data_IF_571355939006
#
_entry.id   IF_571355939006
#
_cell.length_a   1.000
_cell.length_b   1.000
_cell.length_c   1.000
_cell.angle_alpha   90.00
_cell.angle_beta   90.00
_cell.angle_gamma   90.00
#
_symmetry.space_group_name_H-M   'P 1'
#
loop_
_entity.id
_entity.type
_entity.pdbx_description
1 polymer ?
#
# COMPACT_ATOMS: atom_id res chain seq x y z
N UNK A 1 -14.64 -2.12 -21.82
CA UNK A 1 -14.20 -1.27 -19.94
C UNK A 1 -15.03 0.01 -20.52
N UNK A 2 -15.56 0.67 -19.33
CA UNK A 2 -16.42 1.13 -18.82
C UNK A 2 -15.76 2.31 -18.11
N UNK A 3 -15.16 3.15 -18.77
CA UNK A 3 -14.47 4.50 -18.28
C UNK A 3 -15.55 5.53 -17.82
N UNK A 4 -16.63 5.20 -17.91
CA UNK A 4 -17.46 6.81 -17.36
C UNK A 4 -17.71 6.67 -15.83
N UNK A 5 -17.36 7.67 -15.26
CA UNK A 5 -16.87 7.69 -13.76
C UNK A 5 -18.40 8.48 -12.93
N UNK A 6 -18.65 9.06 -13.98
CA UNK A 6 -20.56 10.19 -13.84
C UNK A 6 -21.83 9.49 -13.49
N UNK A 7 -21.81 8.06 -13.55
CA UNK A 7 -23.41 7.11 -13.40
C UNK A 7 -23.23 6.73 -12.03
N UNK A 8 -24.36 6.97 -11.56
CA UNK A 8 -24.93 6.56 -10.14
C UNK A 8 -24.41 5.22 -9.94
N UNK A 9 -23.88 4.84 -8.71
CA UNK A 9 -24.16 3.17 -8.56
C UNK A 9 -24.60 2.09 -9.25
N UNK A 10 -24.30 2.11 -10.17
CA UNK A 10 -24.83 0.97 -10.90
C UNK A 10 -24.24 -0.09 -10.93
N UNK A 11 -24.62 -1.18 -9.61
CA UNK A 11 -24.06 -2.11 -8.63
C UNK A 11 -24.98 -3.63 -9.17
N UNK A 12 -25.42 -3.21 -10.76
CA UNK A 12 -26.34 -4.58 -11.31
C UNK A 12 -25.90 -4.68 -12.76
N UNK A 13 -24.96 -4.23 -13.37
CA UNK A 13 -24.37 -4.50 -14.57
C UNK A 13 -23.30 -4.61 -15.10
N UNK A 14 -22.69 -5.73 -14.58
CA UNK A 14 -21.32 -6.45 -15.26
C UNK A 14 -21.04 -5.88 -15.77
N UNK A 15 -19.76 -5.73 -15.16
CA UNK A 15 -18.10 -5.51 -15.28
C UNK A 15 -17.57 -7.00 -14.76
N UNK A 16 -16.86 -8.04 -15.30
CA UNK A 16 -16.53 -8.51 -14.69
C UNK A 16 -15.15 -7.93 -14.06
N UNK A 17 -14.84 -6.88 -13.88
CA UNK A 17 -13.50 -6.33 -13.58
C UNK A 17 -14.20 -5.50 -12.39
N UNK A 18 -13.91 -5.13 -10.96
CA UNK A 18 -14.19 -4.21 -9.82
C UNK A 18 -14.11 -2.80 -10.55
N UNK A 19 -14.85 -2.05 -10.11
CA UNK A 19 -14.49 -0.73 -10.48
C UNK A 19 -13.50 0.08 -9.11
N UNK A 20 -12.40 0.04 -9.49
CA UNK A 20 -11.46 0.20 -8.05
C UNK A 20 -10.18 1.31 -9.35
N UNK A 21 -9.61 1.81 -7.96
CA UNK A 21 -8.54 3.07 -8.70
C UNK A 21 -7.23 2.44 -8.95
N UNK A 22 -6.90 1.09 -8.85
CA UNK A 22 -5.82 0.53 -8.56
C UNK A 22 -5.30 0.31 -9.81
N UNK A 23 -3.94 0.30 -9.97
CA UNK A 23 -2.92 0.95 -10.99
C UNK A 23 -3.54 2.33 -12.11
N UNK A 24 -4.05 3.34 -11.33
CA UNK A 24 -4.70 4.45 -12.13
C UNK A 24 -3.34 5.24 -11.65
N UNK A 25 -2.73 5.95 -12.89
CA UNK A 25 -1.59 6.79 -11.79
C UNK A 25 -1.22 7.95 -13.05
N UNK A 26 -0.74 8.74 -12.61
CA UNK A 26 -0.02 9.63 -13.62
C UNK A 26 1.21 10.21 -13.33
N UNK A 27 2.14 10.80 -14.06
CA UNK A 27 3.52 11.24 -13.91
C UNK A 27 3.56 12.43 -15.57
N UNK A 28 5.13 12.63 -14.94
CA UNK A 28 5.93 13.45 -15.60
C UNK A 28 5.73 12.89 -17.36
N UNK A 29 6.41 11.74 -17.11
CA UNK A 29 6.31 10.96 -18.48
C UNK A 29 5.71 9.09 -18.19
N UNK A 30 5.28 9.09 -19.58
CA UNK A 30 4.48 7.48 -19.68
C UNK A 30 5.42 6.94 -18.73
N UNK A 31 6.86 6.25 -18.91
CA UNK A 31 7.46 5.51 -18.05
C UNK A 31 7.17 5.50 -16.58
N UNK A 32 7.28 7.08 -16.02
CA UNK A 32 6.90 7.48 -14.38
C UNK A 32 5.68 6.66 -14.18
N UNK A 33 4.63 7.50 -15.00
CA UNK A 33 3.33 6.51 -14.62
C UNK A 33 2.79 5.37 -14.96
N UNK A 34 3.50 4.49 -15.72
CA UNK A 34 3.69 3.23 -16.37
C UNK A 34 4.24 2.61 -14.55
N UNK A 35 5.98 2.95 -14.34
CA UNK A 35 5.79 2.55 -13.84
C UNK A 35 5.36 2.45 -12.35
N UNK A 36 4.54 3.42 -11.43
CA UNK A 36 3.91 4.18 -10.05
C UNK A 36 2.70 3.21 -10.51
N UNK A 37 2.03 2.79 -11.59
CA UNK A 37 0.78 2.18 -11.72
C UNK A 37 1.52 0.65 -11.40
N UNK A 38 2.13 -0.17 -12.15
CA UNK A 38 2.69 -0.92 -11.85
C UNK A 38 3.12 -1.12 -10.80
N UNK A 39 3.93 -0.97 -9.69
CA UNK A 39 4.20 -0.37 -8.44
C UNK A 39 2.62 -0.80 -7.52
N UNK A 40 1.94 -0.10 -7.65
CA UNK A 40 0.74 0.10 -7.07
C UNK A 40 0.13 -1.31 -7.49
N UNK A 41 0.21 -1.70 -8.26
CA UNK A 41 -0.75 -3.21 -8.62
C UNK A 41 0.36 -3.97 -7.66
N UNK A 42 1.55 -4.24 -7.81
CA UNK A 42 2.59 -5.21 -7.01
C UNK A 42 2.11 -4.78 -5.68
N UNK A 43 1.96 -3.59 -5.12
CA UNK A 43 1.87 -3.54 -3.82
C UNK A 43 0.24 -3.59 -3.23
N UNK A 44 -0.64 -4.06 -4.00
CA UNK A 44 -2.05 -4.46 -3.46
C UNK A 44 -2.02 -6.05 -4.00
N UNK A 45 -1.10 -6.66 -4.24
CA UNK A 45 -0.85 -7.83 -4.79
C UNK A 45 0.07 -8.63 -3.15
N UNK A 46 0.74 -8.01 -3.02
CA UNK A 46 1.48 -7.84 -1.96
C UNK A 46 0.88 -8.17 -0.57
N UNK A 47 0.34 -7.19 -0.46
CA UNK A 47 -0.81 -6.66 0.66
C UNK A 47 -1.79 -8.48 0.64
N UNK A 48 -2.24 -7.93 -0.23
CA UNK A 48 -3.86 -9.75 -0.57
C UNK A 48 -2.92 -10.45 -0.08
N UNK A 49 -1.80 -11.06 -0.70
CA UNK A 49 -0.94 -11.72 0.34
C UNK A 49 -0.50 -12.31 1.43
N UNK A 50 0.28 -11.07 1.77
CA UNK A 50 0.58 -10.82 3.10
C UNK A 50 -0.68 -11.22 4.31
N UNK A 51 -1.58 -10.70 3.77
CA UNK A 51 -3.16 -10.81 4.85
C UNK A 51 -3.28 -11.90 4.87
N UNK A 52 -3.15 -13.56 4.30
CA UNK A 52 -3.31 -14.49 3.72
C UNK A 52 -2.28 -15.57 4.94
N UNK A 53 -1.13 -14.53 5.28
CA UNK A 53 -0.36 -15.42 6.00
C UNK A 53 -0.82 -15.44 7.82
N UNK A 54 0.11 -16.56 8.04
CA UNK A 54 -0.30 -16.76 9.63
C UNK A 54 -0.01 -15.34 9.90
N UNK A 55 -0.04 -14.85 11.51
CA UNK A 55 0.04 -13.84 11.76
C UNK A 55 1.67 -13.75 12.73
N UNK A 56 2.12 -15.02 13.15
CA UNK A 56 3.54 -15.02 13.52
C UNK A 56 4.32 -15.25 12.65
N UNK A 57 3.92 -15.29 11.27
CA UNK A 57 4.70 -14.98 9.70
C UNK A 57 4.57 -13.68 9.81
N UNK A 58 3.58 -12.89 9.93
CA UNK A 58 2.95 -11.37 9.57
C UNK A 58 4.36 -10.58 11.10
N UNK A 59 4.17 -10.82 11.98
CA UNK A 59 4.83 -9.99 13.33
C UNK A 59 6.33 -10.69 12.82
N UNK A 60 7.06 -11.56 12.01
CA UNK A 60 8.41 -11.63 11.80
C UNK A 60 9.16 -11.30 10.95
N UNK A 61 8.14 -10.19 10.24
CA UNK A 61 8.31 -9.35 9.24
C UNK A 61 8.31 -7.54 9.47
N UNK A 62 7.84 -7.95 10.77
CA UNK A 62 8.18 -6.58 11.10
C UNK A 62 9.25 -5.95 11.77
N UNK A 63 9.83 -4.80 10.78
CA UNK A 63 11.12 -3.91 10.86
C UNK A 63 11.51 -2.96 11.68
N UNK A 64 12.66 -3.25 12.40
CA UNK A 64 13.25 -2.40 13.48
C UNK A 64 13.57 -1.03 13.02
N UNK A 65 12.95 -0.09 12.78
CA UNK A 65 13.00 1.15 12.73
C UNK A 65 14.58 1.74 13.16
N UNK A 66 14.94 1.43 14.00
CA UNK A 66 16.75 1.53 14.25
C UNK A 66 17.47 1.39 13.09
N UNK A 67 17.21 0.30 12.15
CA UNK A 67 17.98 -0.21 10.93
C UNK A 67 17.98 1.01 9.96
N UNK A 68 16.71 1.89 10.26
CA UNK A 68 16.72 2.46 9.11
C UNK A 68 17.69 3.62 8.87
N UNK A 69 18.50 4.27 8.18
CA UNK A 69 19.15 5.01 7.93
C UNK A 69 19.27 5.86 6.16
N UNK A 70 17.98 5.80 6.09
CA UNK A 70 17.63 6.55 4.42
C UNK A 70 17.07 8.24 5.02
N UNK A 71 17.94 9.44 4.68
CA UNK A 71 17.82 10.66 5.49
C UNK A 71 16.59 10.90 5.25
N UNK A 72 15.27 10.60 4.47
CA UNK A 72 14.23 11.01 4.10
C UNK A 72 13.52 10.01 5.02
N UNK A 73 13.55 8.79 4.95
CA UNK A 73 12.52 8.12 5.98
C UNK A 73 12.88 8.48 7.06
N UNK A 74 13.88 8.95 8.21
CA UNK A 74 14.36 9.40 9.26
C UNK A 74 13.73 10.56 9.59
N UNK A 75 13.43 11.81 8.53
CA UNK A 75 13.03 12.85 8.60
C UNK A 75 11.63 12.36 8.69
N UNK A 76 10.69 11.69 8.58
CA UNK A 76 9.40 11.16 8.72
C UNK A 76 9.09 10.36 9.91
N UNK A 77 9.99 9.99 10.02
CA UNK A 77 10.11 9.28 11.37
C UNK A 77 10.25 10.16 13.02
N UNK A 78 10.94 10.84 12.44
CA UNK A 78 11.66 12.19 13.74
C UNK A 78 10.24 13.17 14.23
N UNK A 79 9.69 12.93 12.89
CA UNK A 79 8.40 14.00 13.00
C UNK A 79 7.65 13.07 13.32
N UNK A 80 7.05 11.93 13.45
CA UNK A 80 5.99 11.12 13.68
C UNK A 80 6.47 11.03 15.67
N UNK A 81 7.76 10.86 15.73
CA UNK A 81 8.18 10.68 17.01
C UNK A 81 7.77 12.23 18.08
N UNK A 82 8.31 13.09 17.23
CA UNK A 82 8.04 14.18 17.67
C UNK A 82 6.87 14.52 18.03
N UNK A 83 5.73 14.50 17.30
CA UNK A 83 4.42 14.25 17.75
C UNK A 83 3.09 13.17 18.24
N UNK A 84 4.29 12.13 18.88
CA UNK A 84 3.85 11.36 20.21
C UNK A 84 3.23 10.31 18.85
N UNK A 85 3.47 9.97 17.66
CA UNK A 85 2.48 8.93 16.61
C UNK A 85 3.86 7.81 16.90
N UNK A 86 3.31 6.78 17.22
CA UNK A 86 4.09 5.54 17.14
C UNK A 86 3.75 4.32 15.88
N UNK A 87 4.94 4.17 15.56
CA UNK A 87 5.17 3.64 13.85
C UNK A 87 5.32 2.10 13.84
N UNK A 88 4.77 1.56 13.46
CA UNK A 88 5.19 0.16 13.43
C UNK A 88 4.89 -0.10 11.42
N UNK A 89 6.12 -0.66 11.12
CA UNK A 89 6.49 -0.91 9.46
C UNK A 89 7.10 -2.88 9.25
N UNK A 90 6.32 -3.31 8.45
CA UNK A 90 6.16 -4.36 7.99
C UNK A 90 6.70 -4.50 6.53
N UNK A 91 7.64 -5.34 6.50
CA UNK A 91 8.23 -6.10 5.30
C UNK A 91 7.34 -6.76 4.65
N UNK A 92 6.80 -6.66 3.67
CA UNK A 92 5.52 -7.14 2.95
C UNK A 92 5.75 -8.19 1.55
N UNK A 93 6.90 -7.86 1.03
CA UNK A 93 7.83 -8.36 -0.41
C UNK A 93 7.29 -9.37 -0.55
N UNK A 94 6.44 -9.98 -1.69
CA UNK A 94 5.71 -10.75 -2.11
C UNK A 94 7.05 -11.93 -3.05
N UNK A 95 6.62 -12.34 -4.09
CA UNK A 95 7.47 -13.82 -4.80
C UNK A 95 7.42 -12.41 -5.94
N UNK A 96 6.98 -11.55 -6.27
CA UNK A 96 7.46 -11.02 -7.66
C UNK A 96 8.82 -10.23 -6.78
N UNK A 97 8.77 -9.84 -5.63
CA UNK A 97 10.26 -10.09 -5.06
C UNK A 97 11.37 -8.20 -5.50
N UNK A 98 9.51 -7.39 -5.11
CA UNK A 98 9.94 -6.00 -5.32
C UNK A 98 9.75 -5.40 -4.13
N UNK A 99 10.75 -4.44 -3.31
CA UNK A 99 10.02 -4.02 -2.09
C UNK A 99 8.57 -3.61 -1.85
N UNK A 100 8.10 -4.45 -1.13
CA UNK A 100 6.70 -3.64 -0.49
C UNK A 100 7.13 -3.40 0.90
N UNK A 101 6.28 -2.33 1.77
CA UNK A 101 6.17 -2.45 2.70
C UNK A 101 4.54 -1.70 3.37
N UNK A 102 4.19 -2.29 4.20
CA UNK A 102 2.85 -1.53 5.18
C UNK A 102 3.49 -0.93 6.30
N UNK A 103 2.94 0.66 6.27
CA UNK A 103 3.33 1.25 7.76
C UNK A 103 1.78 1.32 8.08
N UNK A 104 1.84 1.37 9.69
CA UNK A 104 0.41 1.81 10.44
C UNK A 104 1.32 2.82 11.41
N UNK A 105 0.35 3.87 11.64
CA UNK A 105 0.48 4.78 12.83
C UNK A 105 -0.98 5.22 13.31
N UNK A 106 -0.34 5.30 15.15
CA UNK A 106 -1.56 5.70 15.96
C UNK A 106 -0.73 6.30 17.20
N UNK A 107 -1.82 7.01 17.36
CA UNK A 107 -1.38 7.91 19.01
C UNK A 107 -1.42 7.13 20.16
N UNK A 108 -0.83 7.17 21.37
CA UNK A 108 -1.06 7.33 22.58
C UNK A 108 -2.41 7.77 23.11
N UNK A 109 -3.44 6.88 23.46
CA UNK A 109 -4.82 7.83 23.78
C UNK A 109 -4.77 7.98 24.79
N UNK A 110 -3.87 8.13 25.96
CA UNK A 110 -4.22 8.62 26.80
C UNK A 110 -3.32 9.78 27.04
N UNK A 111 -2.85 10.62 26.22
CA UNK A 111 -2.19 11.99 25.96
C UNK A 111 -3.08 12.61 24.83
N UNK A 112 -3.78 12.00 24.26
CA UNK A 112 -4.15 12.53 22.50
C UNK A 112 -5.08 12.90 22.89
N UNK A 113 -5.09 14.41 22.15
CA UNK A 113 -6.37 15.65 22.58
C UNK A 113 -7.75 15.28 21.94
N UNK A 114 -7.55 14.17 21.12
CA UNK A 114 -8.70 14.22 20.34
C UNK A 114 -8.90 12.20 19.74
N UNK A 115 -9.70 11.58 19.61
CA UNK A 115 -10.34 10.63 18.94
C UNK A 115 -9.84 10.44 17.71
N UNK A 116 -8.73 9.98 16.95
CA UNK A 116 -8.38 9.64 15.75
C UNK A 116 -8.09 8.48 15.89
N UNK A 117 -8.82 7.73 14.52
CA UNK A 117 -7.99 6.33 14.60
C UNK A 117 -7.01 6.47 13.89
N UNK A 118 -6.39 5.20 14.32
CA UNK A 118 -5.08 4.64 13.49
C UNK A 118 -5.42 4.82 12.34
N UNK A 119 -4.00 5.07 11.22
CA UNK A 119 -4.03 5.03 10.18
C UNK A 119 -2.62 4.08 9.92
N UNK A 120 -2.82 3.75 8.28
CA UNK A 120 -2.37 2.48 7.66
C UNK A 120 -2.44 3.83 5.88
N UNK A 121 -0.76 2.72 5.56
CA UNK A 121 -0.32 3.11 4.53
C UNK A 121 0.74 2.29 4.04
N UNK A 122 0.66 2.21 2.16
CA UNK A 122 1.81 1.51 1.58
C UNK A 122 2.49 1.75 0.98
N UNK A 123 3.60 1.13 0.45
CA UNK A 123 4.53 1.36 -0.88
C UNK A 123 5.54 0.65 -1.12
N UNK A 124 5.35 0.61 -2.34
CA UNK A 124 6.25 -0.91 -3.31
C UNK A 124 6.93 0.39 -4.33
N UNK A 125 8.01 -0.14 -4.88
CA UNK A 125 9.34 0.74 -5.32
C UNK A 125 10.12 -0.37 -5.51
N UNK A 126 11.38 -0.16 -6.55
CA UNK A 126 12.67 -1.00 -6.81
C UNK A 126 13.38 -0.87 -5.56
N UNK A 127 13.31 0.95 -5.64
CA UNK A 127 14.25 1.04 -4.32
C UNK A 127 13.36 1.01 -2.93
N UNK A 128 14.05 0.20 -1.83
CA UNK A 128 13.16 -0.24 -0.74
C UNK A 128 12.89 1.28 0.14
N UNK A 129 14.24 2.67 -0.45
CA UNK A 129 13.80 3.57 0.69
C UNK A 129 12.66 4.70 0.18
N UNK A 130 12.62 4.28 -1.15
CA UNK A 130 11.15 4.83 -1.49
C UNK A 130 10.21 4.17 -1.26
N UNK A 131 10.05 2.96 -1.43
CA UNK A 131 9.14 1.97 -0.78
C UNK A 131 8.63 2.10 0.34
N UNK A 132 9.35 2.42 1.59
CA UNK A 132 9.31 2.98 2.75
C UNK A 132 8.55 4.30 2.95
N UNK A 133 9.17 5.49 2.03
CA UNK A 133 8.85 6.42 2.61
C UNK A 133 7.50 6.78 1.61
N UNK A 134 7.12 6.30 0.91
CA UNK A 134 5.83 5.54 0.14
C UNK A 134 4.61 5.68 1.51
N UNK A 135 4.72 4.50 1.88
CA UNK A 135 3.86 3.83 2.94
C UNK A 135 4.16 4.88 4.48
N UNK A 136 5.11 4.98 4.88
CA UNK A 136 4.84 6.41 5.84
C UNK A 136 4.19 7.32 5.41
N UNK A 137 4.19 7.88 4.19
CA UNK A 137 3.82 9.26 3.64
C UNK A 137 2.36 8.82 3.44
N UNK A 138 2.06 8.20 2.95
CA UNK A 138 0.43 7.36 2.93
C UNK A 138 -0.24 6.96 4.16
N UNK A 139 0.25 6.56 5.23
CA UNK A 139 -0.45 6.20 6.60
C UNK A 139 -0.37 7.78 7.36
N UNK A 140 0.64 8.95 6.91
CA UNK A 140 0.39 10.26 7.42
C UNK A 140 -0.98 11.06 6.10
N UNK A 141 -0.89 10.81 5.20
CA UNK A 141 -1.94 11.40 4.12
C UNK A 141 -3.50 10.35 4.63
N UNK A 142 -3.48 9.47 5.04
CA UNK A 142 -4.55 8.29 5.62
C UNK A 142 -5.13 9.06 6.60
N UNK A 143 -4.47 9.64 7.91
CA UNK A 143 -4.47 10.06 8.78
C UNK A 143 -5.34 11.40 8.89
N UNK A 144 -4.44 12.39 8.04
CA UNK A 144 -5.21 13.45 7.53
C UNK A 144 -6.43 13.62 7.30
N UNK A 145 -6.95 12.79 6.07
CA UNK A 145 -8.02 12.69 5.61
C UNK A 145 -9.15 12.35 6.77
N UNK A 146 -8.91 11.34 7.51
CA UNK A 146 -10.03 11.21 8.91
C UNK A 146 -9.97 12.41 9.52
N UNK A 147 -8.81 13.26 10.15
CA UNK A 147 -9.15 14.52 10.83
C UNK A 147 -9.96 15.59 9.91
N UNK A 148 -9.55 15.82 8.71
CA UNK A 148 -10.60 16.85 7.96
C UNK A 148 -11.57 16.05 7.47
N UNK A 149 -12.16 14.65 7.86
CA UNK A 149 -13.67 14.87 7.29
C UNK A 149 -13.87 14.70 5.98
N UNK A 150 -13.08 14.49 5.14
CA UNK A 150 -13.40 14.43 3.40
C UNK A 150 -13.30 13.85 2.74
N UNK A 151 -13.79 12.42 3.56
CA UNK A 151 -14.20 11.00 3.41
C UNK A 151 -15.60 10.58 3.42
N UNK A 152 -16.13 10.91 2.24
CA UNK A 152 -17.43 10.33 2.58
C UNK A 152 -17.81 8.37 2.46
N UNK A 153 -17.02 7.75 1.96
CA UNK A 153 -16.93 6.54 2.71
C UNK A 153 -16.42 5.42 3.84
N UNK A 154 -16.00 6.68 4.89
CA UNK A 154 -16.41 6.20 6.45
C UNK A 154 -17.52 6.53 6.97
N UNK A 155 -18.01 5.07 7.20
CA UNK A 155 -19.23 4.33 7.68
C UNK A 155 -18.92 5.32 9.25
N UNK A 156 -20.24 5.27 9.92
CA UNK A 156 -20.22 5.83 11.41
C UNK A 156 -19.77 4.86 12.31
N UNK A 157 -20.44 3.59 12.18
CA UNK A 157 -19.99 2.13 12.50
C UNK A 157 -18.45 1.89 12.96
N UNK A 158 -17.74 2.38 11.64
CA UNK A 158 -16.61 1.86 11.29
C UNK A 158 -15.52 3.09 12.34
N UNK A 159 -15.88 4.27 12.27
CA UNK A 159 -15.30 5.56 13.17
C UNK A 159 -15.93 5.40 14.46
N UNK A 160 -16.91 4.92 14.54
CA UNK A 160 -16.95 4.64 16.28
C UNK A 160 -16.13 3.24 16.57
N UNK A 161 -15.81 2.27 16.11
CA UNK A 161 -15.05 1.17 16.35
C UNK A 161 -13.43 1.59 16.57
N UNK A 162 -13.09 2.43 15.39
CA UNK A 162 -12.00 2.71 15.12
C UNK A 162 -11.40 4.07 16.27
N UNK A 163 -12.60 4.79 16.98
CA UNK A 163 -12.18 5.66 17.73
C UNK A 163 -12.21 5.23 19.53
N UNK A 164 -13.12 4.23 19.56
CA UNK A 164 -13.01 3.61 21.00
C UNK A 164 -11.82 3.88 21.73
N UNK A 165 -11.59 4.02 22.87
CA UNK A 165 -10.63 4.08 23.43
C UNK A 165 -9.79 2.45 23.78
N UNK A 166 -10.75 1.61 23.93
CA UNK A 166 -10.02 0.06 24.10
C UNK A 166 -9.37 -0.27 22.97
N UNK A 167 -9.86 -0.42 21.66
CA UNK A 167 -9.39 -0.33 20.78
C UNK A 167 -8.44 0.11 19.96
N UNK A 168 -7.98 1.68 20.76
CA UNK A 168 -6.80 2.54 20.07
C UNK A 168 -5.76 2.29 21.40
N UNK A 169 -6.24 1.42 22.55
CA UNK A 169 -4.99 1.51 23.59
C UNK A 169 -4.30 -0.08 22.99
N UNK A 170 -5.70 -0.63 22.45
CA UNK A 170 -4.97 -2.37 21.77
C UNK A 170 -4.23 -1.91 20.99
N UNK A 171 -4.39 -1.27 19.78
CA UNK A 171 -3.36 -0.82 18.71
C UNK A 171 -2.47 -0.05 19.30
N UNK A 172 -2.37 0.89 19.77
CA UNK A 172 -1.04 1.58 20.23
C UNK A 172 -0.17 0.36 20.76
N UNK A 173 -0.22 0.35 22.35
CA UNK A 173 0.17 -1.18 22.83
C UNK A 173 1.16 -2.20 22.33
N UNK A 174 0.04 -2.69 20.52
CA UNK A 174 0.77 -3.46 19.76
C UNK A 174 1.88 -2.61 19.10
N UNK A 175 1.92 -1.82 18.82
CA UNK A 175 2.89 -1.34 18.28
C UNK A 175 3.94 -1.15 18.99
N UNK A 176 3.77 -0.35 19.97
CA UNK A 176 5.06 -0.03 21.08
C UNK A 176 5.62 -1.21 21.79
N UNK A 177 5.11 -2.06 22.10
CA UNK A 177 5.50 -3.50 22.59
C UNK A 177 5.93 -4.84 22.07
N UNK A 178 6.34 -4.53 20.66
CA UNK A 178 5.98 -6.26 19.94
C UNK A 178 7.32 -5.68 19.55
N UNK A 179 7.98 -7.23 19.20
CA UNK A 179 9.31 -7.38 18.73
C UNK A 179 9.82 -6.36 17.21
N UNK A 180 10.79 -6.15 16.77
CA UNK A 180 10.99 -6.01 15.29
C UNK A 180 12.05 -6.69 15.17
N UNK A 181 12.44 -8.09 14.64
CA UNK A 181 12.70 -9.02 14.58
C UNK A 181 13.81 -8.88 13.31
N UNK A 182 13.56 -8.00 12.39
CA UNK A 182 13.63 -7.80 10.64
C UNK A 182 14.30 -6.30 10.67
N UNK A 183 15.70 -6.47 9.67
CA UNK A 183 16.45 -5.38 9.95
C UNK A 183 16.15 -4.62 8.19
N UNK A 184 15.75 -3.57 8.48
CA UNK A 184 15.54 -2.66 6.84
C UNK A 184 16.85 -2.78 5.77
N UNK A 185 18.23 -3.22 6.43
CA UNK A 185 19.18 -3.66 5.65
C UNK A 185 18.67 -4.58 4.68
N UNK A 186 18.38 -5.77 5.35
CA UNK A 186 17.55 -6.99 4.91
C UNK A 186 16.99 -7.20 3.93
N UNK A 187 16.36 -5.74 2.85
CA UNK A 187 15.57 -5.89 2.35
C UNK A 187 16.25 -5.59 0.58
N UNK A 188 16.29 -6.14 -0.32
CA UNK A 188 16.80 -5.78 -1.51
C UNK A 188 16.58 -4.36 -1.35
N UNK A 189 17.55 -3.21 -2.61
CA UNK A 189 17.31 -2.06 -3.07
C UNK A 189 17.85 -2.13 -4.49
N UNK A 190 17.35 -1.53 -5.37
CA UNK A 190 17.96 -1.42 -6.57
C UNK A 190 17.55 -0.12 -7.12
N UNK A 191 18.39 0.98 -7.73
CA UNK A 191 18.51 2.06 -7.95
C UNK A 191 18.72 1.83 -9.45
N UNK A 192 18.30 2.43 -10.24
CA UNK A 192 18.35 2.64 -11.76
C UNK A 192 18.70 4.30 -11.94
N UNK A 193 19.31 5.18 -13.17
CA UNK A 193 19.36 5.98 -13.55
C UNK A 193 17.87 6.62 -14.62
N UNK A 194 17.20 5.12 -15.12
CA UNK A 194 15.85 6.05 -16.31
C UNK A 194 14.99 5.20 -15.85
N UNK A 195 13.84 5.34 -16.42
CA UNK A 195 12.51 4.40 -15.97
C UNK A 195 12.97 3.51 -17.02
N UNK A 196 13.02 3.48 -17.84
CA UNK A 196 13.14 2.10 -19.09
C UNK A 196 13.77 1.40 -18.00
N UNK A 197 14.66 1.81 -17.24
CA UNK A 197 15.30 0.08 -16.79
C UNK A 197 14.87 -0.09 -15.36
N UNK A 198 14.24 0.94 -14.56
CA UNK A 198 13.35 0.28 -13.51
C UNK A 198 12.13 -0.37 -14.84
N UNK A 199 11.27 0.26 -15.22
CA UNK A 199 10.07 -0.73 -15.59
C UNK A 199 10.61 -2.05 -16.09
N UNK A 200 12.13 -2.16 -16.81
CA UNK A 200 12.76 -3.40 -17.58
C UNK A 200 12.87 -4.45 -16.48
N UNK A 201 13.56 -3.94 -15.01
CA UNK A 201 13.39 -4.96 -13.63
C UNK A 201 12.29 -5.23 -13.48
N UNK A 202 11.48 -4.06 -13.20
CA UNK A 202 9.65 -4.39 -12.82
C UNK A 202 9.16 -5.44 -13.44
N UNK A 203 9.28 -5.46 -15.16
CA UNK A 203 8.47 -6.43 -15.67
C UNK A 203 9.28 -7.77 -15.60
N UNK A 204 10.49 -7.99 -15.50
CA UNK A 204 11.21 -9.14 -15.42
C UNK A 204 11.07 -9.81 -13.81
N UNK A 205 10.76 -8.90 -12.83
CA UNK A 205 10.61 -9.49 -11.58
C UNK A 205 9.17 -10.39 -11.54
N UNK A 206 8.31 -9.64 -13.26
CA UNK A 206 6.62 -10.36 -13.08
C UNK A 206 6.99 -11.15 -13.62
N UNK A 207 7.82 -11.95 -14.73
CA UNK A 207 7.88 -12.91 -15.57
C UNK A 207 8.59 -14.10 -14.66
N UNK A 208 9.83 -13.64 -13.83
CA UNK A 208 10.25 -15.04 -13.34
C UNK A 208 8.98 -15.76 -12.38
N UNK A 209 8.13 -15.13 -11.54
CA UNK A 209 6.59 -15.51 -11.02
C UNK A 209 5.78 -15.73 -11.99
N UNK A 210 6.30 -16.19 -13.28
CA UNK A 210 5.21 -16.38 -14.67
C UNK A 210 3.84 -15.84 -15.32
N UNK A 211 4.37 -14.34 -14.69
CA UNK A 211 3.27 -13.30 -15.12
C UNK A 211 4.14 -12.57 -16.65
N UNK A 212 3.13 -13.14 -17.52
CA UNK A 212 3.61 -12.36 -18.28
C UNK A 212 2.66 -11.63 -19.68
N UNK A 213 1.61 -10.74 -18.54
CA UNK A 213 1.24 -10.25 -18.89
C UNK A 213 0.68 -8.52 -18.08
N UNK A 214 1.20 -7.58 -18.61
CA UNK A 214 1.09 -5.95 -18.51
C UNK A 214 0.47 -5.40 -19.27
N UNK A 215 -1.04 -4.99 -19.16
CA UNK A 215 -1.51 -4.44 -19.50
C UNK A 215 -1.78 -2.67 -19.32
N UNK A 216 -1.14 -1.95 -20.41
CA UNK A 216 -1.05 -0.34 -20.20
C UNK A 216 -2.42 -0.35 -20.92
N UNK A 217 -3.15 0.94 -20.86
CA UNK A 217 -4.10 1.86 -21.06
C UNK A 217 -3.90 3.27 -20.94
N UNK A 218 -3.38 4.00 -21.86
CA UNK A 218 -3.25 5.50 -22.02
C UNK A 218 -4.70 6.34 -21.70
N UNK A 219 -4.18 6.93 -20.96
CA UNK A 219 -6.06 7.58 -20.85
C UNK A 219 -5.95 9.03 -21.32
N UNK A 220 -5.22 9.22 -21.75
CA UNK A 220 -5.30 10.90 -22.56
C UNK A 220 -4.42 11.71 -22.00
N UNK A 221 -3.50 11.84 -21.10
CA UNK A 221 -3.51 12.97 -20.51
C UNK A 221 -2.82 13.82 -20.83
N UNK A 222 -1.93 13.98 -22.73
CA UNK A 222 -1.55 14.90 -23.42
C UNK A 222 -2.85 16.27 -23.23
N UNK A 223 -3.96 15.84 -23.03
CA UNK A 223 -4.68 17.21 -22.69
C UNK A 223 -4.46 17.76 -21.28
N UNK A 224 -4.49 17.42 -20.43
CA UNK A 224 -4.01 17.70 -19.21
C UNK A 224 -2.95 18.70 -18.78
N UNK A 225 -2.12 19.29 -19.69
CA UNK A 225 -0.99 20.33 -19.09
C UNK A 225 0.21 19.25 -19.10
N UNK A 226 0.34 18.10 -20.18
CA UNK A 226 1.30 17.68 -20.77
C UNK A 226 1.31 16.62 -19.16
N UNK A 227 0.85 16.03 -18.29
CA UNK A 227 1.26 15.01 -17.59
C UNK A 227 0.44 13.52 -18.92
N UNK A 228 1.45 12.32 -18.11
CA UNK A 228 0.86 11.19 -18.48
C UNK A 228 -0.15 10.63 -17.58
N UNK A 229 -1.73 10.10 -18.23
CA UNK A 229 -2.18 9.11 -16.91
C UNK A 229 -2.52 7.59 -17.78
N UNK A 230 -2.29 6.61 -16.88
CA UNK A 230 -2.19 5.36 -17.24
C UNK A 230 -3.17 4.41 -16.40
N UNK A 231 -3.66 3.52 -16.89
CA UNK A 231 -4.36 2.44 -16.12
C UNK A 231 -3.59 1.26 -16.63
N UNK A 232 -2.66 0.59 -15.74
CA UNK A 232 -2.19 -0.60 -15.70
C UNK A 232 -2.91 -1.71 -14.91
N UNK A 233 -2.67 -2.88 -15.24
CA UNK A 233 -3.74 -4.04 -15.80
C UNK A 233 -2.73 -5.33 -15.60
N UNK A 234 -2.66 -5.85 -14.43
CA UNK A 234 -1.74 -7.33 -14.36
C UNK A 234 -2.48 -8.38 -14.10
N UNK A 235 -3.44 -9.49 -15.17
CA UNK A 235 -4.90 -9.66 -14.50
C UNK A 235 -4.70 -11.02 -13.15
N UNK A 236 -3.40 -11.29 -13.70
CA UNK A 236 -2.80 -12.58 -12.04
C UNK A 236 -2.38 -12.31 -11.13
N UNK A 237 -2.41 -10.73 -10.65
CA UNK A 237 -1.95 -9.97 -9.49
C UNK A 237 -3.27 -10.17 -8.19
N UNK A 238 -3.57 -9.93 -7.37
CA UNK A 238 -4.45 -9.92 -6.61
C UNK A 238 -4.34 -8.50 -5.99
N UNK A 239 -5.58 -7.92 -5.51
CA UNK A 239 -6.00 -6.74 -4.82
C UNK A 239 -7.31 -6.41 -4.33
N UNK A 240 -8.16 -7.40 -4.01
CA UNK A 240 -8.83 -6.70 -3.68
C UNK A 240 -9.11 -7.88 -2.46
N UNK A 241 -9.52 -7.48 -0.95
CA UNK A 241 -9.68 -8.19 -0.07
C UNK A 241 -11.24 -8.32 0.40
N UNK A 242 -11.71 -7.68 -0.13
CA UNK A 242 -13.33 -7.99 0.29
C UNK A 242 -14.04 -9.50 -0.48
N UNK A 243 -13.97 -10.10 0.72
CA UNK A 243 -14.36 -11.61 0.41
C UNK A 243 -16.41 -12.01 -0.54
N UNK A 244 -16.92 -10.77 -0.56
CA UNK A 244 -18.11 -10.37 -0.84
C UNK A 244 -18.03 -10.43 -2.46
N UNK A 245 -16.97 -9.64 -3.21
CA UNK A 245 -16.99 -9.10 -4.46
C UNK A 245 -14.93 -9.74 -4.83
N UNK A 246 -13.99 -10.69 -3.88
CA UNK A 246 -13.12 -10.77 -4.35
C UNK A 246 -12.85 -12.57 -4.90
N UNK A 247 -12.62 -12.79 -5.49
CA UNK A 247 -11.81 -14.28 -6.05
C UNK A 247 -10.68 -14.27 -5.84
N UNK A 248 -10.00 -14.84 -4.52
CA UNK A 248 -8.37 -14.89 -5.01
C UNK A 248 -7.84 -15.62 -6.09
N UNK A 249 -6.53 -15.42 -6.21
CA UNK A 249 -5.98 -15.82 -7.41
C UNK A 249 -5.17 -17.11 -7.19
N UNK A 250 -4.66 -17.80 -8.23
CA UNK A 250 -3.96 -19.32 -8.01
C UNK A 250 -2.96 -18.63 -6.83
N UNK A 251 -1.87 -17.93 -7.32
CA UNK A 251 -0.98 -17.41 -5.80
C UNK A 251 -1.99 -17.45 -4.75
N UNK A 252 -2.89 -16.43 -4.02
CA UNK A 252 -3.52 -16.53 -2.55
C UNK A 252 -3.77 -17.63 -2.49
N UNK A 253 -4.80 -18.35 -3.17
CA UNK A 253 -5.42 -20.12 -3.07
C UNK A 253 -4.21 -20.71 -2.46
N UNK A 254 -2.99 -20.60 -2.64
CA UNK A 254 -1.88 -21.36 -1.77
C UNK A 254 -1.35 -20.91 -0.39
N UNK A 255 -1.95 -19.57 0.15
CA UNK A 255 -1.54 -19.07 1.34
C UNK A 255 -2.87 -19.91 1.68
N UNK A 256 -3.00 -20.20 3.47
CA UNK A 256 -3.99 -20.72 3.90
C UNK A 256 -4.72 -19.52 4.33
N UNK A 257 -5.61 -19.47 4.42
CA UNK A 257 -6.42 -18.33 4.83
C UNK A 257 -6.11 -18.22 6.25
N UNK A 258 -6.07 -16.78 7.01
CA UNK A 258 -6.21 -16.93 8.95
C UNK A 258 -7.39 -17.27 9.22
N UNK A 259 -7.04 -18.20 10.40
CA UNK A 259 -7.84 -18.91 11.33
C UNK A 259 -9.30 -17.83 11.88
#
# INVERSE_FOLDING_TARGET
MHTDFTGGSQARRLSPFPVTTNGLASGNHLLEATSHALCEVVERDAEALWLRTPPAEQEAARIDPATIADPACEEVLSLLERAGIAVAVWEITADVALPCFVAEITEDPRVALAAVAGARGQGCHPRREIALLRALTEAVQSRLTVITGSRDDIRRDDYARATDPQNREAAWSAIVKAETPRSFDSVPTRSSPTFDEDLAHELACLREVGIDRVIRVELGGAVAGGMSVVRVVVPDLDHCIDPAVYRPGPRARRLRPPL
#
